data_IF_737390200419
#
_entry.id   IF_737390200419
#
_cell.length_a   1.000
_cell.length_b   1.000
_cell.length_c   1.000
_cell.angle_alpha   90.00
_cell.angle_beta   90.00
_cell.angle_gamma   90.00
#
_symmetry.space_group_name_H-M   'P 1'
#
loop_
_entity.id
_entity.type
_entity.pdbx_description
1 polymer ?
#
# COMPACT_ATOMS: atom_id res chain seq x y z
N UNK A 1 -0.05 -3.77 29.95
CA UNK A 1 -0.03 -3.90 28.63
C UNK A 1 1.44 -4.95 28.83
N UNK A 2 0.86 -6.22 27.59
CA UNK A 2 1.90 -7.06 27.21
C UNK A 2 2.42 -7.29 25.97
N UNK A 3 3.87 -6.98 25.45
CA UNK A 3 4.49 -6.99 24.14
C UNK A 3 4.72 -8.57 23.72
N UNK A 4 3.69 -9.22 22.29
CA UNK A 4 4.09 -10.07 21.75
C UNK A 4 4.57 -9.78 20.08
N UNK A 5 5.03 -11.46 20.09
CA UNK A 5 5.02 -11.50 18.07
C UNK A 5 3.43 -12.20 18.08
N UNK A 6 3.03 -12.14 16.64
CA UNK A 6 1.60 -11.95 16.11
C UNK A 6 2.15 -13.45 15.13
N UNK A 7 3.30 -13.89 15.38
CA UNK A 7 2.92 -14.51 13.86
C UNK A 7 2.44 -16.16 14.07
N UNK A 8 2.13 -16.52 15.09
CA UNK A 8 0.65 -17.50 14.92
C UNK A 8 -0.66 -17.06 15.04
N UNK A 9 -1.31 -15.46 14.84
CA UNK A 9 -2.48 -15.29 14.38
C UNK A 9 -2.99 -13.84 13.85
N UNK A 10 -2.48 -14.41 12.59
CA UNK A 10 -2.22 -13.18 11.37
C UNK A 10 -3.39 -12.79 11.48
N UNK A 11 -4.65 -13.23 11.22
CA UNK A 11 -6.22 -12.64 11.14
C UNK A 11 -6.54 -11.61 12.29
N UNK A 12 -5.99 -12.04 13.30
CA UNK A 12 -6.48 -10.55 14.46
C UNK A 12 -5.29 -9.69 14.28
N UNK A 13 -4.01 -9.71 13.75
CA UNK A 13 -3.45 -8.59 13.81
C UNK A 13 -3.68 -7.86 12.52
N UNK A 14 -4.02 -8.83 11.34
CA UNK A 14 -4.92 -7.94 9.83
C UNK A 14 -5.88 -7.28 10.02
N UNK A 15 -6.86 -7.74 10.95
CA UNK A 15 -8.25 -7.03 11.57
C UNK A 15 -8.25 -5.83 12.38
N UNK A 16 -6.81 -6.08 13.44
CA UNK A 16 -6.40 -4.58 14.34
C UNK A 16 -6.22 -3.43 12.81
N UNK A 17 -5.08 -3.47 12.29
CA UNK A 17 -4.58 -2.98 11.24
C UNK A 17 -5.73 -2.33 10.22
N UNK A 18 -6.79 -3.24 9.54
CA UNK A 18 -7.69 -2.71 8.84
C UNK A 18 -8.68 -1.82 9.65
N UNK A 19 -9.14 -1.96 10.67
CA UNK A 19 -10.28 -1.07 11.44
C UNK A 19 -9.29 0.11 12.31
N UNK A 20 -8.29 -0.21 12.44
CA UNK A 20 -6.90 1.27 12.70
C UNK A 20 -7.50 2.82 12.02
N UNK A 21 -7.63 3.40 12.25
CA UNK A 21 -7.67 5.05 11.25
C UNK A 21 -6.67 5.41 10.30
N UNK A 22 -5.84 4.79 10.77
CA UNK A 22 -4.13 5.48 10.56
C UNK A 22 -3.77 3.78 9.59
N UNK A 23 -4.61 3.06 9.47
CA UNK A 23 -4.64 1.56 8.89
C UNK A 23 -3.70 1.53 7.64
N UNK A 24 -2.88 0.98 7.04
CA UNK A 24 -2.39 0.39 6.10
C UNK A 24 -2.19 -0.88 5.62
N UNK A 25 -2.34 -1.14 4.25
CA UNK A 25 -2.20 -2.05 3.74
C UNK A 25 -0.25 -2.73 3.98
N UNK A 26 0.66 -2.08 4.13
CA UNK A 26 1.88 -2.10 4.56
C UNK A 26 2.26 -2.49 5.92
N UNK A 27 1.13 -2.74 6.70
CA UNK A 27 1.37 -2.56 8.27
C UNK A 27 0.45 -4.61 8.05
N UNK A 28 0.00 -4.99 7.77
CA UNK A 28 -0.34 -6.29 7.59
C UNK A 28 0.43 -7.72 7.14
N UNK A 29 0.40 -8.61 7.87
CA UNK A 29 0.88 -10.26 7.67
C UNK A 29 1.05 -10.15 6.07
N UNK A 30 0.25 -10.04 5.47
CA UNK A 30 0.22 -9.87 3.84
C UNK A 30 1.00 -9.24 3.12
N UNK A 31 1.40 -8.42 3.56
CA UNK A 31 2.42 -7.50 3.28
C UNK A 31 3.95 -7.82 3.41
N UNK A 32 3.84 -8.37 5.10
CA UNK A 32 4.75 -8.87 4.96
C UNK A 32 5.78 -10.27 4.53
N UNK A 33 4.37 -11.03 4.39
CA UNK A 33 4.99 -12.35 3.55
C UNK A 33 5.29 -12.29 1.75
N UNK A 34 5.06 -10.76 1.68
CA UNK A 34 5.55 -10.13 -0.26
C UNK A 34 6.65 -9.63 0.24
N UNK A 35 7.18 -8.86 1.05
CA UNK A 35 8.73 -8.70 1.58
C UNK A 35 9.92 -10.22 2.35
N UNK A 36 9.15 -10.60 2.32
CA UNK A 36 9.69 -12.01 2.65
C UNK A 36 10.62 -12.43 1.25
N UNK A 37 9.90 -12.44 0.25
CA UNK A 37 10.36 -13.30 -0.92
C UNK A 37 11.46 -11.92 -1.50
N UNK A 38 11.90 -11.15 -1.32
CA UNK A 38 12.59 -9.67 -1.31
C UNK A 38 13.36 -9.67 -0.25
N UNK A 39 14.29 -10.71 0.64
CA UNK A 39 15.02 -10.68 1.32
C UNK A 39 14.76 -9.54 3.04
N UNK A 40 13.61 -9.55 3.06
CA UNK A 40 13.36 -8.91 4.46
C UNK A 40 12.77 -10.10 5.56
N UNK A 41 12.64 -10.49 6.36
CA UNK A 41 11.82 -10.79 7.67
C UNK A 41 11.04 -10.17 8.05
N UNK A 42 9.36 -10.70 8.12
CA UNK A 42 8.02 -9.87 8.45
C UNK A 42 8.73 -10.70 10.39
N UNK A 43 8.40 -9.49 11.05
CA UNK A 43 8.41 -9.47 12.86
C UNK A 43 6.78 -8.75 13.07
N UNK A 44 5.76 -9.40 12.85
CA UNK A 44 4.64 -8.78 13.37
C UNK A 44 4.40 -8.80 14.59
N UNK A 45 4.72 -7.46 15.71
CA UNK A 45 4.18 -7.45 16.78
C UNK A 45 3.22 -6.33 17.17
N UNK A 46 2.67 -6.87 18.12
CA UNK A 46 1.73 -5.80 18.99
C UNK A 46 1.38 -6.00 20.70
N UNK A 47 0.98 -4.86 21.00
CA UNK A 47 0.91 -4.43 22.36
C UNK A 47 -0.50 -5.26 22.55
N UNK A 48 -0.47 -5.96 23.63
CA UNK A 48 -2.11 -6.68 24.03
C UNK A 48 -2.27 -5.69 25.36
N UNK A 49 -3.53 -5.62 25.43
CA UNK A 49 -4.41 -5.16 26.83
C UNK A 49 -5.46 -5.81 26.98
N UNK A 50 -6.33 -6.64 28.02
CA UNK A 50 -7.63 -7.22 28.24
C UNK A 50 -7.93 -7.71 26.70
N UNK A 51 -7.43 -8.74 26.63
CA UNK A 51 -7.50 -9.36 25.31
C UNK A 51 -7.57 -8.84 23.91
N UNK A 52 -7.22 -7.22 23.65
CA UNK A 52 -7.16 -6.33 22.87
C UNK A 52 -5.84 -5.65 22.20
N UNK A 53 -5.75 -5.86 21.27
CA UNK A 53 -4.84 -5.04 20.49
C UNK A 53 -4.58 -3.53 20.59
N UNK A 54 -3.58 -2.80 21.52
CA UNK A 54 -3.64 -1.75 21.27
C UNK A 54 -2.63 -0.59 20.39
N UNK A 55 -1.50 -1.16 20.08
CA UNK A 55 -0.01 -0.81 19.42
C UNK A 55 -0.12 -2.35 18.61
N UNK A 56 0.56 -1.89 17.47
CA UNK A 56 1.12 -2.66 16.49
C UNK A 56 2.08 -2.65 15.43
N UNK A 57 2.74 -2.89 14.89
CA UNK A 57 3.84 -2.76 14.07
C UNK A 57 4.27 -4.16 13.41
N UNK A 58 3.99 -4.02 12.01
CA UNK A 58 4.78 -5.10 10.89
C UNK A 58 6.47 -4.61 10.83
N UNK A 59 7.32 -5.40 11.51
CA UNK A 59 8.74 -5.06 11.34
C UNK A 59 9.02 -5.95 10.11
N UNK A 60 9.62 -5.45 9.13
CA UNK A 60 10.25 -5.61 8.16
C UNK A 60 11.97 -5.52 8.64
N UNK A 61 12.54 -7.00 9.05
CA UNK A 61 14.15 -6.94 9.15
C UNK A 61 14.68 -7.53 8.45
N UNK A 62 16.03 -6.47 8.04
CA UNK A 62 16.83 -6.84 6.93
C UNK A 62 18.13 -7.34 6.94
N UNK A 63 19.02 -8.05 6.97
CA UNK A 63 20.01 -8.24 7.48
C UNK A 63 21.04 -7.33 6.31
N UNK A 64 22.45 -6.47 7.46
CA UNK A 64 23.25 -5.70 6.62
C UNK A 64 24.33 -6.45 6.04
N UNK A 65 24.76 -6.99 5.09
CA UNK A 65 26.00 -7.87 4.31
C UNK A 65 26.98 -7.29 5.03
N UNK A 66 28.09 -8.19 5.63
CA UNK A 66 29.42 -8.33 6.05
C UNK A 66 29.23 -7.52 7.61
N UNK A 67 28.63 -7.33 8.13
CA UNK A 67 28.28 -6.57 9.57
C UNK A 67 27.77 -7.18 10.51
N UNK A 68 27.32 -8.92 10.39
CA UNK A 68 26.56 -9.39 10.80
C UNK A 68 25.40 -8.84 11.91
N UNK A 69 24.94 -7.91 11.46
CA UNK A 69 23.83 -6.67 11.91
C UNK A 69 22.81 -6.71 11.00
N UNK A 70 21.75 -5.97 11.50
CA UNK A 70 20.51 -5.88 10.35
C UNK A 70 19.54 -4.72 10.71
N UNK A 71 18.68 -4.17 9.97
CA UNK A 71 17.92 -3.41 10.33
C UNK A 71 16.19 -3.59 10.64
N UNK A 72 15.69 -2.59 11.05
CA UNK A 72 14.43 -2.61 10.99
C UNK A 72 13.44 -1.63 10.28
N UNK A 73 12.59 -2.03 9.24
CA UNK A 73 11.82 -0.67 8.95
C UNK A 73 10.43 -1.30 9.08
N UNK A 74 9.22 -0.34 9.63
CA UNK A 74 8.08 -0.36 9.65
C UNK A 74 7.33 0.59 8.70
N UNK A 75 7.19 0.56 7.63
CA UNK A 75 6.31 0.62 6.43
C UNK A 75 5.27 1.84 6.49
N UNK A 76 4.76 2.85 6.82
CA UNK A 76 3.40 3.28 7.90
C UNK A 76 3.01 2.93 8.90
N UNK A 77 4.23 2.24 9.38
CA UNK A 77 3.87 2.11 11.01
C UNK A 77 4.60 2.78 11.69
N UNK A 78 4.61 2.94 13.26
CA UNK A 78 3.89 1.93 13.57
C UNK A 78 2.27 2.34 14.22
N UNK A 79 0.79 1.26 14.69
CA UNK A 79 -0.37 2.09 14.51
C UNK A 79 -0.35 1.78 16.42
N UNK A 80 -1.00 2.54 17.02
CA UNK A 80 -1.53 3.33 18.51
C UNK A 80 -2.27 3.57 18.44
N UNK A 81 -3.43 3.18 19.72
CA UNK A 81 -4.54 3.95 20.05
C UNK A 81 -4.17 4.45 20.80
N UNK A 82 -3.28 5.04 21.97
CA UNK A 82 -2.70 6.07 23.15
C UNK A 82 -1.42 6.31 23.05
N UNK A 83 -0.98 7.00 23.53
CA UNK A 83 0.62 7.11 24.19
C UNK A 83 1.36 6.19 24.62
N UNK A 84 0.52 5.57 25.70
CA UNK A 84 1.00 4.72 26.58
C UNK A 84 1.46 3.36 25.71
N UNK A 85 0.38 2.97 25.13
CA UNK A 85 0.08 1.82 23.90
C UNK A 85 1.26 2.18 23.16
N UNK A 86 2.39 3.16 22.65
CA UNK A 86 3.22 3.18 21.82
C UNK A 86 4.57 3.19 22.27
N UNK A 87 4.24 3.48 23.84
CA UNK A 87 5.37 3.41 25.24
C UNK A 87 5.83 1.94 24.55
N UNK A 88 4.76 1.40 25.41
CA UNK A 88 4.90 -0.02 25.81
C UNK A 88 5.50 -0.51 24.26
N UNK A 89 5.11 -0.66 22.96
CA UNK A 89 5.55 -1.12 21.69
C UNK A 89 6.86 -0.44 21.37
N UNK A 90 7.40 0.81 21.95
CA UNK A 90 8.89 1.09 21.74
C UNK A 90 9.84 0.19 22.47
N UNK A 91 9.28 0.27 23.70
CA UNK A 91 10.04 -0.20 25.02
C UNK A 91 10.30 -1.84 24.14
N UNK A 92 9.51 -2.67 23.78
CA UNK A 92 9.35 -4.07 23.21
C UNK A 92 9.96 -4.34 22.18
N UNK A 93 10.06 -2.93 20.95
CA UNK A 93 10.65 -3.49 19.97
C UNK A 93 12.19 -2.89 20.43
N UNK A 94 13.04 -2.00 20.90
CA UNK A 94 14.02 -1.98 21.66
C UNK A 94 14.60 -2.91 22.38
N UNK A 95 14.08 -3.64 22.77
CA UNK A 95 14.61 -5.07 23.39
C UNK A 95 14.64 -6.48 22.26
N UNK A 96 13.80 -6.29 21.18
CA UNK A 96 13.66 -7.13 20.15
C UNK A 96 14.57 -6.54 19.42
N UNK A 97 15.21 -4.88 19.09
CA UNK A 97 16.57 -4.45 18.01
C UNK A 97 17.09 -5.19 18.71
N UNK A 98 17.97 -5.39 20.48
CA UNK A 98 18.75 -5.33 21.12
C UNK A 98 19.48 -7.20 20.83
N UNK A 99 17.99 -7.65 20.62
CA UNK A 99 18.38 -9.52 20.88
C UNK A 99 18.31 -9.98 19.21
N UNK A 100 18.17 -9.08 18.16
CA UNK A 100 18.22 -9.26 16.59
C UNK A 100 19.53 -8.41 16.39
N UNK A 101 20.31 -7.31 17.04
CA UNK A 101 20.78 -7.00 16.47
C UNK A 101 20.96 -5.56 15.69
N UNK A 102 20.04 -5.24 16.00
CA UNK A 102 19.12 -3.94 15.10
C UNK A 102 20.19 -2.71 14.88
N UNK A 103 20.49 -2.21 14.13
CA UNK A 103 21.29 -0.64 14.56
C UNK A 103 20.53 0.28 14.61
N UNK A 104 19.00 0.26 13.93
CA UNK A 104 18.15 1.18 13.75
C UNK A 104 16.87 0.50 14.24
N UNK A 105 15.54 1.00 13.97
CA UNK A 105 14.23 1.20 13.58
C UNK A 105 13.79 2.08 12.69
N UNK A 106 13.75 2.64 11.24
CA UNK A 106 12.39 3.19 10.67
C UNK A 106 11.34 3.07 10.66
N UNK A 107 11.14 4.72 10.95
CA UNK A 107 9.71 4.53 10.54
C UNK A 107 9.01 5.70 10.20
N UNK A 108 7.77 5.44 9.11
CA UNK A 108 6.71 6.96 8.53
C UNK A 108 5.67 6.33 8.58
N UNK A 109 5.17 6.77 9.93
CA UNK A 109 3.71 6.52 10.04
C UNK A 109 2.83 6.87 9.40
N UNK A 110 1.56 6.53 8.73
CA UNK A 110 0.37 7.45 8.62
C UNK A 110 -0.04 8.84 9.15
N UNK A 111 0.62 9.27 10.07
CA UNK A 111 0.01 10.34 10.90
C UNK A 111 0.39 11.67 10.44
N UNK A 112 -0.90 12.23 10.22
CA UNK A 112 -1.07 13.95 9.82
C UNK A 112 0.15 14.78 10.56
N UNK A 113 1.04 15.82 10.06
CA UNK A 113 1.62 16.97 10.80
C UNK A 113 0.79 17.65 11.57
N UNK A 114 0.23 17.80 12.63
CA UNK A 114 -0.21 18.81 13.83
C UNK A 114 -1.71 17.61 14.22
N UNK A 115 -1.48 16.89 14.02
CA UNK A 115 -2.12 15.50 15.16
C UNK A 115 -1.91 15.53 16.38
N UNK A 116 -2.17 15.59 17.25
CA UNK A 116 -1.96 15.26 18.74
C UNK A 116 -1.00 13.86 18.91
N UNK A 117 -1.07 12.61 18.00
CA UNK A 117 -0.85 11.26 18.06
C UNK A 117 1.07 11.98 17.27
N UNK A 118 0.94 12.71 16.52
CA UNK A 118 1.87 13.32 15.29
C UNK A 118 2.87 14.01 16.47
N UNK A 119 2.10 15.08 17.35
CA UNK A 119 3.03 15.44 18.18
C UNK A 119 4.03 14.93 19.34
N UNK A 120 3.64 13.52 19.95
CA UNK A 120 3.71 12.72 20.86
C UNK A 120 4.40 11.82 19.85
N UNK A 121 4.10 11.19 19.09
CA UNK A 121 4.97 9.92 18.60
C UNK A 121 6.46 11.03 17.95
N UNK A 122 6.44 11.67 17.79
CA UNK A 122 7.45 12.70 16.69
C UNK A 122 8.60 13.22 18.46
N UNK A 123 7.94 13.44 19.51
CA UNK A 123 9.42 13.79 20.70
C UNK A 123 10.33 12.51 21.16
N UNK A 124 9.75 11.36 20.70
CA UNK A 124 10.36 10.12 21.29
C UNK A 124 11.24 9.52 20.41
N UNK A 125 11.45 10.18 18.78
CA UNK A 125 11.99 9.79 18.36
C UNK A 125 13.09 11.06 17.48
N UNK A 126 14.39 10.44 16.46
CA UNK A 126 14.69 11.48 15.72
C UNK A 126 14.19 11.52 14.44
N UNK A 127 14.02 12.65 14.11
CA UNK A 127 13.83 13.12 12.41
C UNK A 127 14.98 12.94 11.29
N UNK A 128 14.48 12.62 10.59
CA UNK A 128 15.80 12.26 9.62
C UNK A 128 15.45 13.27 8.52
N UNK A 129 15.53 14.09 8.22
CA UNK A 129 15.73 15.05 7.11
C UNK A 129 16.80 15.22 6.25
N UNK A 130 16.66 14.27 5.19
CA UNK A 130 17.74 14.27 4.44
C UNK A 130 17.70 15.32 3.22
N UNK A 131 16.99 16.61 3.42
CA UNK A 131 16.88 17.33 2.00
C UNK A 131 16.64 17.25 1.16
N UNK A 132 16.21 16.05 0.80
CA UNK A 132 15.81 16.10 -0.63
C UNK A 132 14.35 16.05 -0.53
N UNK A 133 13.51 16.04 -1.69
CA UNK A 133 12.15 16.30 -1.90
C UNK A 133 11.29 15.15 -1.41
N UNK A 134 11.96 14.00 -1.49
CA UNK A 134 11.92 12.53 -1.44
C UNK A 134 12.62 12.18 -0.29
N UNK A 135 12.09 12.49 0.91
CA UNK A 135 12.96 12.27 2.25
C UNK A 135 12.72 10.98 2.81
N UNK A 136 11.98 10.12 2.20
CA UNK A 136 11.33 8.76 3.20
C UNK A 136 10.87 7.99 2.01
N UNK A 137 10.93 6.66 2.10
CA UNK A 137 10.36 5.62 1.04
C UNK A 137 8.65 5.49 1.15
N UNK A 138 8.24 5.83 1.71
CA UNK A 138 6.75 6.33 1.40
C UNK A 138 6.82 7.95 1.13
N UNK A 139 5.95 8.32 0.07
CA UNK A 139 5.38 9.64 -0.06
C UNK A 139 4.90 10.68 0.92
N UNK A 140 5.20 11.77 0.93
CA UNK A 140 4.99 12.47 2.44
C UNK A 140 3.43 13.11 1.56
N UNK A 141 2.83 13.74 0.56
CA UNK A 141 1.68 13.85 0.56
C UNK A 141 0.81 12.77 -0.63
N UNK A 142 -0.20 12.87 -0.22
CA UNK A 142 -0.55 11.93 -1.38
C UNK A 142 -2.22 12.84 -1.24
N UNK A 143 -3.27 12.09 -2.35
CA UNK A 143 -4.19 13.10 -2.71
C UNK A 143 -5.44 11.76 -2.64
N UNK A 144 -6.05 11.78 -1.81
CA UNK A 144 -7.46 11.08 -1.13
C UNK A 144 -8.70 11.84 -1.54
N UNK A 145 -9.55 10.96 -2.38
CA UNK A 145 -10.89 11.19 -3.37
C UNK A 145 -11.79 10.43 -1.81
N UNK A 146 -12.53 11.19 -1.57
CA UNK A 146 -13.80 10.95 -0.48
C UNK A 146 -14.42 10.23 -2.14
N UNK A 147 -15.33 8.70 -1.38
CA UNK A 147 -16.15 7.76 -2.62
C UNK A 147 -17.01 7.41 -1.64
N UNK A 148 -17.35 8.51 -0.30
CA UNK A 148 -18.85 7.99 0.15
C UNK A 148 -19.79 8.61 -0.63
N UNK A 149 -19.79 9.75 -1.57
CA UNK A 149 -20.52 9.79 -2.14
C UNK A 149 -21.37 8.97 -3.20
N UNK A 150 -22.73 9.16 -4.09
CA UNK A 150 -23.03 8.37 -5.59
C UNK A 150 -21.86 8.28 -6.50
N UNK A 151 -21.34 7.24 -7.08
CA UNK A 151 -20.33 7.60 -8.38
C UNK A 151 -20.93 8.67 -9.57
N UNK A 152 -22.44 8.89 -9.27
CA UNK A 152 -22.84 10.15 -10.38
C UNK A 152 -22.53 11.29 -9.70
N UNK A 153 -22.19 11.88 -8.30
CA UNK A 153 -21.74 12.92 -7.51
C UNK A 153 -20.51 12.95 -7.88
N UNK A 154 -19.46 11.60 -7.67
CA UNK A 154 -18.20 11.46 -7.35
C UNK A 154 -17.93 11.99 -8.78
N UNK A 155 -18.38 11.46 -9.73
CA UNK A 155 -18.12 11.80 -11.37
C UNK A 155 -18.44 13.36 -11.59
N UNK A 156 -19.52 13.51 -11.15
CA UNK A 156 -19.74 15.35 -11.27
C UNK A 156 -19.04 16.40 -10.89
N UNK A 157 -18.64 16.23 -9.30
CA UNK A 157 -17.37 16.48 -8.65
C UNK A 157 -15.83 16.65 -9.52
N UNK A 158 -15.57 15.97 -10.33
CA UNK A 158 -14.72 15.85 -11.49
C UNK A 158 -14.48 16.89 -12.02
N UNK A 159 -12.88 17.48 -12.59
CA UNK A 159 -12.75 18.08 -13.84
C UNK A 159 -13.39 17.58 -14.80
N UNK A 160 -13.78 19.02 -15.45
CA UNK A 160 -14.64 18.74 -16.99
C UNK A 160 -13.89 17.69 -18.01
N UNK A 161 -12.42 17.76 -17.59
CA UNK A 161 -11.71 17.15 -18.77
C UNK A 161 -11.89 15.60 -18.23
N UNK A 162 -11.69 15.71 -17.17
CA UNK A 162 -11.69 14.47 -16.35
C UNK A 162 -12.72 13.21 -16.48
N UNK A 163 -14.17 14.15 -16.62
CA UNK A 163 -15.05 13.51 -16.88
C UNK A 163 -15.38 13.03 -18.25
N UNK A 164 -14.84 14.00 -19.65
CA UNK A 164 -15.04 14.36 -20.84
C UNK A 164 -13.96 12.91 -21.12
N UNK A 165 -12.65 12.75 -20.52
CA UNK A 165 -12.02 11.81 -21.09
C UNK A 165 -12.54 9.98 -20.56
N UNK A 166 -12.96 9.90 -19.25
CA UNK A 166 -13.63 8.67 -18.84
C UNK A 166 -14.90 8.41 -19.83
N UNK A 167 -15.26 9.17 -20.47
CA UNK A 167 -16.59 8.99 -20.79
C UNK A 167 -16.55 8.84 -22.61
N UNK A 168 -15.28 9.79 -22.74
CA UNK A 168 -14.56 9.23 -23.75
C UNK A 168 -14.18 8.01 -24.39
N UNK A 169 -13.33 7.80 -23.52
CA UNK A 169 -12.71 5.90 -23.25
C UNK A 169 -13.63 5.20 -23.77
N UNK A 170 -15.10 5.35 -22.65
CA UNK A 170 -15.88 3.77 -22.93
C UNK A 170 -16.80 3.95 -24.37
N UNK A 171 -17.34 5.40 -24.94
CA UNK A 171 -17.92 5.55 -26.02
C UNK A 171 -16.67 5.30 -26.98
N UNK A 172 -15.14 4.96 -27.09
CA UNK A 172 -14.71 4.90 -27.98
C UNK A 172 -14.43 3.17 -28.02
N UNK A 173 -15.04 2.19 -26.82
CA UNK A 173 -15.02 1.11 -27.06
C UNK A 173 -14.01 0.06 -26.13
N UNK A 174 -13.50 1.12 -25.34
CA UNK A 174 -12.14 1.29 -24.33
C UNK A 174 -12.96 0.37 -23.10
N UNK A 175 -12.73 -0.86 -22.51
CA UNK A 175 -12.83 -1.69 -21.54
C UNK A 175 -11.75 -2.04 -20.75
N UNK A 176 -12.50 -2.56 -19.08
CA UNK A 176 -11.84 -2.60 -18.39
C UNK A 176 -11.88 -4.16 -17.74
N UNK A 177 -11.28 -4.55 -17.59
CA UNK A 177 -11.52 -6.21 -16.97
C UNK A 177 -10.57 -6.44 -15.36
N UNK A 178 -11.59 -6.88 -14.82
CA UNK A 178 -10.93 -7.14 -13.50
C UNK A 178 -10.03 -8.87 -13.68
N UNK A 179 -8.55 -8.53 -13.54
CA UNK A 179 -8.04 -9.94 -13.60
C UNK A 179 -8.61 -10.98 -12.72
N UNK A 180 -8.70 -12.20 -13.12
CA UNK A 180 -9.31 -13.42 -12.67
C UNK A 180 -8.15 -14.92 -12.74
N UNK A 181 -6.92 -14.50 -13.65
CA UNK A 181 -6.00 -15.05 -13.53
C UNK A 181 -4.77 -14.70 -13.31
N UNK A 182 -3.28 -15.41 -12.45
CA UNK A 182 -2.12 -14.97 -12.81
C UNK A 182 -1.34 -14.74 -14.09
N UNK A 183 -2.44 -15.52 -14.86
CA UNK A 183 -1.70 -15.66 -16.94
C UNK A 183 -1.81 -13.91 -17.31
N UNK A 184 -2.41 -13.18 -16.56
CA UNK A 184 -2.65 -11.72 -16.82
C UNK A 184 -0.96 -10.63 -16.49
N UNK A 185 -1.18 -11.77 -15.47
CA UNK A 185 0.49 -10.69 -15.59
C UNK A 185 1.36 -10.40 -16.52
N UNK A 186 1.29 -11.45 -17.47
CA UNK A 186 2.45 -11.83 -18.93
C UNK A 186 1.58 -10.59 -19.87
N UNK A 187 0.11 -9.95 -19.78
CA UNK A 187 -0.43 -8.93 -20.36
C UNK A 187 0.42 -7.83 -19.32
N UNK A 188 -0.17 -7.81 -18.35
CA UNK A 188 0.48 -6.56 -17.74
C UNK A 188 2.21 -6.09 -17.20
N UNK A 189 2.44 -6.73 -17.11
CA UNK A 189 4.13 -6.54 -17.23
C UNK A 189 5.07 -5.92 -18.19
N UNK A 190 4.87 -6.76 -19.70
CA UNK A 190 5.48 -5.43 -20.68
C UNK A 190 4.78 -4.16 -20.99
N UNK A 191 3.41 -4.30 -20.47
CA UNK A 191 2.88 -2.54 -20.68
C UNK A 191 4.03 -1.88 -19.78
N UNK A 192 3.72 -2.23 -18.40
CA UNK A 192 4.59 -1.62 -16.92
C UNK A 192 6.40 -1.23 -17.68
N UNK A 193 6.90 -2.48 -18.36
CA UNK A 193 8.22 -2.38 -18.93
C UNK A 193 7.86 -1.42 -19.87
N UNK A 194 7.25 -1.05 -20.83
CA UNK A 194 7.16 -0.08 -21.82
C UNK A 194 6.98 1.22 -21.16
N UNK A 195 6.03 1.17 -19.99
CA UNK A 195 6.33 2.61 -19.24
C UNK A 195 7.36 2.92 -18.26
N UNK A 196 7.89 1.82 -18.14
CA UNK A 196 9.07 2.25 -17.29
C UNK A 196 10.28 2.90 -17.87
N UNK A 197 9.97 2.79 -18.97
CA UNK A 197 11.40 2.88 -20.41
C UNK A 197 11.14 3.99 -20.83
N UNK A 198 9.64 4.44 -20.93
CA UNK A 198 9.13 5.68 -21.74
C UNK A 198 9.35 6.87 -20.55
N UNK A 199 9.08 6.48 -19.04
CA UNK A 199 9.34 7.38 -18.10
C UNK A 199 10.33 7.70 -17.32
N UNK A 200 11.34 6.63 -17.53
CA UNK A 200 12.52 6.54 -16.93
C UNK A 200 12.65 5.94 -15.30
N UNK A 201 11.81 5.33 -15.07
CA UNK A 201 12.12 4.80 -13.97
C UNK A 201 12.20 3.35 -13.44
N UNK A 202 12.50 2.30 -12.61
CA UNK A 202 13.13 0.87 -12.19
C UNK A 202 11.80 0.23 -11.98
N UNK A 203 11.39 -0.57 -12.47
CA UNK A 203 10.18 -1.09 -11.68
C UNK A 203 10.96 -2.87 -11.25
N UNK A 204 9.88 -3.63 -10.39
CA UNK A 204 9.96 -4.63 -10.05
C UNK A 204 10.06 -5.84 -10.75
N UNK A 205 10.74 -6.90 -10.04
CA UNK A 205 11.03 -8.32 -11.60
C UNK A 205 9.39 -8.67 -11.79
N UNK A 206 9.15 -9.13 -12.72
CA UNK A 206 8.13 -10.65 -12.96
C UNK A 206 7.92 -11.29 -11.88
N UNK A 207 8.52 -11.94 -10.99
CA UNK A 207 8.80 -12.46 -10.27
C UNK A 207 7.86 -11.83 -8.67
N UNK A 208 8.60 -10.61 -8.57
CA UNK A 208 7.79 -9.90 -7.52
C UNK A 208 6.30 -9.67 -7.75
N UNK A 209 5.74 -9.37 -9.35
CA UNK A 209 4.45 -9.67 -9.63
C UNK A 209 3.95 -10.69 -8.95
N UNK A 210 4.80 -11.95 -9.58
CA UNK A 210 3.64 -13.09 -9.11
C UNK A 210 4.07 -13.53 -7.31
N UNK A 211 4.62 -13.11 -7.21
CA UNK A 211 4.40 -13.41 -5.34
C UNK A 211 3.18 -12.21 -4.92
N UNK A 212 2.87 -11.07 -5.59
CA UNK A 212 2.11 -10.44 -5.23
C UNK A 212 1.07 -10.66 -5.48
N UNK A 213 0.49 -11.13 -6.94
CA UNK A 213 -0.36 -12.29 -6.81
C UNK A 213 -1.13 -13.09 -5.75
N UNK A 214 -0.18 -13.95 -5.10
CA UNK A 214 -0.32 -14.60 -4.38
C UNK A 214 -0.61 -14.35 -2.90
N UNK A 215 0.31 -13.51 -2.56
CA UNK A 215 -0.02 -13.12 -1.21
C UNK A 215 -1.05 -11.76 -1.22
N UNK A 216 -1.43 -11.04 -2.04
CA UNK A 216 -2.34 -9.74 -2.00
C UNK A 216 -3.56 -10.18 -3.05
N UNK A 217 -3.09 -10.73 -4.11
CA UNK A 217 -4.53 -10.85 -5.29
C UNK A 217 -5.57 -11.92 -4.43
N UNK A 218 -4.60 -12.99 -4.05
CA UNK A 218 -5.65 -14.21 -3.56
C UNK A 218 -6.21 -14.24 -2.28
N UNK A 219 -6.01 -13.36 -1.66
CA UNK A 219 -6.46 -12.99 -0.57
C UNK A 219 -7.50 -11.34 -0.77
N UNK A 220 -7.57 -11.00 -1.65
CA UNK A 220 -8.53 -10.26 -2.22
C UNK A 220 -7.53 -8.75 -1.36
N UNK A 221 -6.81 -8.05 -1.10
CA UNK A 221 -6.45 -7.26 -0.72
C UNK A 221 -5.72 -6.34 -1.90
N UNK A 222 -5.86 -6.99 -3.07
CA UNK A 222 -5.30 -6.25 -4.04
C UNK A 222 -6.15 -7.13 -5.24
N UNK A 223 -5.77 -6.29 -6.25
CA UNK A 223 -6.49 -6.11 -7.46
C UNK A 223 -5.89 -5.81 -9.12
N UNK A 224 -5.83 -6.65 -9.80
CA UNK A 224 -4.92 -6.27 -11.33
C UNK A 224 -6.64 -6.32 -12.05
N UNK A 225 -6.21 -5.15 -13.14
CA UNK A 225 -6.80 -4.46 -13.78
C UNK A 225 -6.19 -4.10 -15.22
N UNK A 226 -7.17 -4.42 -16.08
CA UNK A 226 -6.60 -4.34 -17.75
C UNK A 226 -7.75 -3.86 -18.69
N UNK A 227 -7.19 -2.33 -18.88
CA UNK A 227 -7.78 -2.17 -19.98
C UNK A 227 -7.69 -2.51 -21.55
N UNK A 228 -8.03 -2.69 -22.54
CA UNK A 228 -8.38 -3.40 -24.06
C UNK A 228 -9.33 -2.49 -25.14
N UNK A 229 -8.44 -2.35 -26.15
CA UNK A 229 -9.55 -2.02 -27.33
C UNK A 229 -9.69 -2.92 -28.55
N UNK A 230 -10.25 -3.63 -28.84
CA UNK A 230 -10.71 -4.43 -29.96
C UNK A 230 -9.44 -5.77 -29.50
N UNK A 231 -9.43 -6.16 -28.41
CA UNK A 231 -8.75 -7.29 -27.94
C UNK A 231 -6.87 -6.92 -27.19
N UNK A 232 -6.67 -5.65 -27.94
CA UNK A 232 -5.34 -5.09 -28.10
C UNK A 232 -5.16 -4.36 -26.74
N UNK A 233 -4.64 -4.60 -25.82
CA UNK A 233 -3.87 -4.10 -24.25
C UNK A 233 -3.32 -2.85 -24.19
N UNK A 234 -4.31 -1.54 -23.80
CA UNK A 234 -3.53 -0.39 -23.48
C UNK A 234 -3.18 0.20 -22.46
N UNK A 235 -3.61 -0.43 -21.48
CA UNK A 235 -2.91 -0.52 -20.24
C UNK A 235 -2.90 -1.37 -18.88
N UNK A 236 -2.64 -1.00 -17.61
CA UNK A 236 -3.07 -1.96 -16.30
C UNK A 236 -2.65 -1.28 -15.67
N UNK A 237 -3.44 -1.89 -13.80
CA UNK A 237 -3.34 -1.01 -12.62
C UNK A 237 -3.59 -2.42 -11.36
N UNK A 238 -2.45 -2.13 -10.81
CA UNK A 238 -2.80 -2.26 -9.76
C UNK A 238 -3.26 -1.74 -8.43
N UNK A 239 -4.54 -2.26 -8.08
CA UNK A 239 -5.02 -1.39 -6.95
C UNK A 239 -4.69 -2.73 -5.41
N UNK A 240 -4.41 -1.38 -4.26
CA UNK A 240 -4.86 -2.03 -3.12
C UNK A 240 -5.77 -1.82 -2.15
N UNK A 241 -6.31 -2.73 -1.49
CA UNK A 241 -7.91 -2.11 -0.72
C UNK A 241 -7.15 -2.96 1.08
N UNK A 242 -7.70 -2.22 2.17
CA UNK A 242 -7.54 -2.87 3.53
C UNK A 242 -8.56 -1.69 4.40
N UNK A 243 -9.27 -2.71 4.91
CA UNK A 243 -10.32 -1.84 5.35
C UNK A 243 -11.59 -0.63 4.71
N UNK A 244 -11.65 0.63 4.64
CA UNK A 244 -12.15 1.50 4.25
C UNK A 244 -11.62 2.40 3.23
N UNK A 245 -10.47 1.69 2.90
CA UNK A 245 -9.16 2.65 2.07
C UNK A 245 -8.82 1.43 0.58
N UNK A 246 -8.57 2.25 -0.50
CA UNK A 246 -8.08 1.81 -1.39
C UNK A 246 -7.02 2.93 -1.81
N UNK A 247 -5.71 1.97 -2.51
CA UNK A 247 -4.88 2.66 -3.23
C UNK A 247 -4.72 2.29 -4.53
N UNK A 248 -4.23 2.90 -5.77
CA UNK A 248 -3.52 3.14 -6.92
C UNK A 248 -2.15 3.18 -6.76
N UNK A 249 -1.52 1.57 -6.69
CA UNK A 249 0.32 1.64 -6.61
C UNK A 249 0.66 1.17 -7.78
N UNK A 250 0.14 0.42 -8.75
CA UNK A 250 1.15 0.65 -9.71
C UNK A 250 0.06 0.38 -11.36
N UNK A 251 1.05 1.60 -12.29
CA UNK A 251 0.42 1.60 -13.12
C UNK A 251 0.92 1.56 -14.57
N UNK A 252 0.70 0.86 -15.65
CA UNK A 252 1.04 0.77 -17.02
C UNK A 252 0.18 1.23 -18.15
N UNK A 253 1.06 1.45 -19.39
CA UNK A 253 -0.05 2.30 -20.74
C UNK A 253 1.19 2.19 -21.22
N UNK A 254 0.36 1.52 -22.37
CA UNK A 254 0.95 1.30 -23.68
C UNK A 254 0.91 2.88 -24.61
N UNK A 255 2.14 3.05 -25.51
CA UNK A 255 2.45 3.64 -25.94
C UNK A 255 1.20 4.07 -27.09
N UNK A 256 1.05 2.80 -27.96
CA UNK A 256 -0.54 2.91 -28.87
C UNK A 256 -1.85 3.49 -28.43
N UNK A 257 -2.23 3.86 -28.99
CA UNK A 257 -3.82 4.38 -29.47
C UNK A 257 -3.73 5.47 -27.72
N UNK A 258 -2.87 6.04 -27.61
CA UNK A 258 -2.99 6.85 -26.35
C UNK A 258 -3.92 7.93 -26.18
N UNK A 259 -4.45 7.90 -27.34
CA UNK A 259 -5.53 9.32 -27.24
C UNK A 259 -7.27 8.68 -26.94
N UNK A 260 -6.87 6.86 -26.81
CA UNK A 260 -8.44 7.00 -26.23
C UNK A 260 -8.35 6.97 -25.17
N UNK A 261 -7.43 7.57 -24.37
CA UNK A 261 -7.80 7.74 -22.74
C UNK A 261 -8.00 6.45 -21.67
N UNK A 262 -7.53 5.62 -22.12
CA UNK A 262 -7.56 3.88 -21.46
C UNK A 262 -7.24 4.39 -19.47
N UNK A 263 -5.90 5.12 -19.10
CA UNK A 263 -5.64 5.43 -18.23
C UNK A 263 -6.66 6.03 -17.36
N UNK A 264 -7.61 6.93 -18.09
CA UNK A 264 -9.05 7.35 -17.36
C UNK A 264 -10.12 6.33 -16.88
N UNK A 265 -10.27 5.55 -17.96
CA UNK A 265 -11.34 4.27 -17.58
C UNK A 265 -10.93 3.24 -16.68
N UNK A 266 -9.38 3.23 -16.64
CA UNK A 266 -8.83 2.39 -15.23
C UNK A 266 -8.86 3.08 -13.56
N UNK A 267 -8.67 4.46 -13.45
CA UNK A 267 -8.77 5.30 -12.55
C UNK A 267 -9.97 4.68 -12.17
N UNK A 268 -11.74 5.29 -13.09
CA UNK A 268 -12.84 5.01 -13.25
C UNK A 268 -12.80 3.76 -12.49
N UNK A 269 -12.43 2.83 -12.94
CA UNK A 269 -13.12 1.06 -12.90
C UNK A 269 -12.08 0.95 -11.47
N UNK A 270 -11.49 1.12 -11.23
CA UNK A 270 -10.55 1.28 -9.47
C UNK A 270 -11.47 1.64 -8.29
N UNK A 271 -11.99 3.06 -8.81
CA UNK A 271 -12.63 4.05 -7.45
C UNK A 271 -14.31 2.99 -7.87
N UNK A 272 -14.90 2.87 -9.18
CA UNK A 272 -16.11 1.64 -8.79
C UNK A 272 -16.09 0.63 -8.24
N UNK A 273 -14.57 -0.17 -8.25
CA UNK A 273 -14.62 -1.54 -7.77
C UNK A 273 -14.37 -1.34 -6.16
N UNK A 274 -14.11 -0.17 -5.85
CA UNK A 274 -12.92 0.06 -4.36
C UNK A 274 -14.29 0.10 -3.27
N UNK A 275 -15.68 1.32 -4.11
CA UNK A 275 -16.73 1.82 -3.52
C UNK A 275 -17.83 0.40 -3.49
N UNK A 276 -17.40 -0.36 -4.52
CA UNK A 276 -18.16 -1.44 -4.75
C UNK A 276 -17.93 -2.74 -3.37
N UNK A 277 -16.74 -2.46 -2.91
CA UNK A 277 -16.27 -3.03 -1.55
C UNK A 277 -16.30 -2.53 -0.04
N UNK A 278 -17.29 -1.64 -0.31
CA UNK A 278 -17.59 -0.41 0.98
C UNK A 278 -16.23 0.55 1.12
N UNK A 279 -15.41 0.82 0.47
CA UNK A 279 -13.98 1.42 0.55
C UNK A 279 -14.85 3.07 0.95
N UNK A 280 -14.28 3.90 1.42
CA UNK A 280 -14.61 4.95 1.70
C UNK A 280 -13.84 6.42 1.42
N UNK A 281 -12.65 6.03 1.00
CA UNK A 281 -11.13 6.28 0.79
C UNK A 281 -10.42 5.71 -0.40
N UNK A 282 -10.47 7.06 -1.73
CA UNK A 282 -9.44 6.22 -2.48
C UNK A 282 -8.30 7.15 -2.52
N UNK A 283 -6.81 7.06 -2.97
CA UNK A 283 -5.71 7.29 -2.98
C UNK A 283 -5.26 7.41 -4.33
#
# INVERSE_FOLDING_TARGET
MEAKLFDKHPDRFNHYVASHPAGDLLQTTYWGELKSHTGWQPLPIAVVESGQIRASAMILKRKVPMLGRCIFYSPRGPLFSSPTALEHLLEAVRDLAKTHGALFWKMDPALKKGDPAWTEFSQKLIEINTGLDFNGVQPKFIMELDIRPSLDTILNNMKHKTRYNIRYAERKGVTVHLSKSKSDLEIFYPLLEETAQRDKFMIRSFSYFEHLWDELVIPRTAQLFLAFHQNQPLGGAIAFRLGKRAWYVYGASSNVKRNLQASYALQWAMIRWAKGLGCTTYD
#
